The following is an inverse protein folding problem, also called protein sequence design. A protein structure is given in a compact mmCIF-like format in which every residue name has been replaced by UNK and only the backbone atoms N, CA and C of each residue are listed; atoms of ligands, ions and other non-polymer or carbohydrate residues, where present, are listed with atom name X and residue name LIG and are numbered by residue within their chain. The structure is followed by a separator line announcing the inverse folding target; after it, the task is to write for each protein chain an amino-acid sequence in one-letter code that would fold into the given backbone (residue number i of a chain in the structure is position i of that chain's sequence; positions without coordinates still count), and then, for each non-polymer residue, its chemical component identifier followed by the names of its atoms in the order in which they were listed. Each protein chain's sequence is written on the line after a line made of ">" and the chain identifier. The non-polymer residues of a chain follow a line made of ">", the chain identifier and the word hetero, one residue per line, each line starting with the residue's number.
data_IF_831437958719
#
_entry.id   IF_831437958719
#
_cell.length_a   1.000
_cell.length_b   1.000
_cell.length_c   1.000
_cell.angle_alpha   90.00
_cell.angle_beta   90.00
_cell.angle_gamma   90.00
#
_symmetry.space_group_name_H-M   'P 1'
#
loop_
_entity.id
_entity.type
_entity.pdbx_description
1 polymer ?
#
# COMPACT_ATOMS: atom_id res chain seq x y z
N UNK A 1 2.38 -2.69 -1.93
CA UNK A 1 1.78 -1.42 -1.44
C UNK A 1 1.26 -2.22 -0.45
N UNK A 2 1.10 -0.90 0.87
CA UNK A 2 0.44 -0.68 1.98
C UNK A 2 -0.94 0.10 1.94
N UNK A 3 -2.08 -0.64 2.84
CA UNK A 3 -3.48 0.30 2.59
C UNK A 3 -3.59 0.47 3.97
N UNK A 4 -3.55 1.84 4.35
CA UNK A 4 -3.93 2.50 5.80
C UNK A 4 -5.59 2.71 6.22
N UNK A 5 -5.87 2.91 7.21
CA UNK A 5 -6.61 3.64 7.29
C UNK A 5 -7.10 5.07 7.02
N UNK A 6 -8.13 6.15 6.62
CA UNK A 6 -8.27 7.02 6.03
C UNK A 6 -7.80 7.89 7.46
N UNK A 7 -7.88 7.59 8.89
CA UNK A 7 -7.92 8.13 10.19
C UNK A 7 -6.39 7.90 10.58
N UNK A 8 -5.50 7.28 10.04
CA UNK A 8 -4.40 6.60 10.03
C UNK A 8 -3.35 8.13 10.20
N UNK A 9 -2.46 8.06 10.76
CA UNK A 9 -1.31 8.90 11.49
C UNK A 9 -0.60 9.50 10.68
N UNK A 10 -0.26 10.86 10.29
CA UNK A 10 0.70 11.34 9.29
C UNK A 10 2.03 10.40 8.84
N UNK A 11 2.41 9.92 9.81
CA UNK A 11 3.68 9.12 10.07
C UNK A 11 3.13 7.32 9.32
N UNK A 12 2.19 7.08 9.54
CA UNK A 12 2.01 6.10 8.86
C UNK A 12 1.72 5.90 7.39
N UNK A 13 0.76 7.44 6.88
CA UNK A 13 0.63 7.48 5.79
C UNK A 13 1.69 7.62 5.09
N UNK A 14 2.96 7.97 5.56
CA UNK A 14 4.33 7.76 4.95
C UNK A 14 5.23 6.86 4.70
N UNK A 15 5.44 6.42 3.48
CA UNK A 15 6.27 5.07 3.41
C UNK A 15 7.77 4.63 3.99
N UNK A 16 8.37 6.35 4.72
CA UNK A 16 9.29 5.45 5.85
C UNK A 16 9.58 4.80 6.74
N UNK A 17 8.12 4.88 7.64
CA UNK A 17 7.95 4.04 8.44
C UNK A 17 7.95 2.59 7.98
N UNK A 18 7.68 2.31 6.63
CA UNK A 18 7.82 1.12 5.53
C UNK A 18 9.05 0.84 5.76
N UNK A 19 9.87 1.47 5.47
CA UNK A 19 11.43 1.55 4.86
C UNK A 19 11.80 0.97 6.28
N UNK A 20 11.99 1.84 7.35
CA UNK A 20 12.26 1.38 8.70
C UNK A 20 12.34 0.50 8.85
N UNK A 21 10.99 -0.74 9.22
CA UNK A 21 10.74 -1.80 8.86
C UNK A 21 11.02 -2.31 8.17
N UNK A 22 11.17 -2.96 7.28
CA UNK A 22 11.81 -3.52 5.90
C UNK A 22 13.43 -3.35 6.18
N UNK A 23 13.77 -2.74 6.70
CA UNK A 23 15.65 -2.50 6.62
C UNK A 23 16.12 -3.70 7.64
N UNK A 24 17.19 -4.17 7.04
CA UNK A 24 17.84 -5.54 7.29
C UNK A 24 17.30 -6.78 6.23
N UNK A 25 16.08 -6.63 5.49
CA UNK A 25 15.29 -7.89 4.99
C UNK A 25 16.20 -8.12 4.02
N UNK A 26 17.24 -7.36 3.47
CA UNK A 26 18.43 -8.07 2.51
C UNK A 26 17.57 -7.80 0.95
N UNK A 27 15.87 -7.48 0.96
CA UNK A 27 15.65 -6.90 -0.19
C UNK A 27 15.58 -5.36 -0.95
N UNK A 28 15.59 -5.14 -2.02
CA UNK A 28 15.22 -3.97 -2.64
C UNK A 28 13.47 -3.76 -2.65
N UNK A 29 13.76 -3.49 -1.45
CA UNK A 29 11.50 -3.14 -1.83
C UNK A 29 11.30 -1.29 -1.87
N UNK A 30 10.33 -1.01 -2.73
CA UNK A 30 10.00 -0.03 -2.96
C UNK A 30 8.38 0.08 -2.36
N UNK A 31 8.09 0.78 -1.54
CA UNK A 31 6.75 0.81 -0.69
C UNK A 31 6.02 1.84 -0.76
N UNK A 32 4.98 1.46 -1.67
CA UNK A 32 3.74 2.79 -1.72
C UNK A 32 2.96 2.40 -0.49
N UNK A 33 2.35 3.71 -0.27
CA UNK A 33 1.33 3.47 1.12
C UNK A 33 0.09 4.28 1.00
N UNK A 34 -1.50 3.93 0.47
CA UNK A 34 -1.72 4.70 0.17
C UNK A 34 -3.11 4.68 1.51
N UNK A 35 -3.95 5.37 1.24
CA UNK A 35 -5.24 5.11 2.42
C UNK A 35 -6.22 4.24 1.91
N UNK A 36 -7.15 3.84 2.76
CA UNK A 36 -8.21 3.31 1.79
C UNK A 36 -9.13 3.55 0.77
N UNK A 37 -9.79 5.04 1.28
CA UNK A 37 -10.54 5.83 0.52
C UNK A 37 -9.51 6.10 -1.01
N UNK A 38 -8.25 6.13 -1.09
CA UNK A 38 -7.63 6.76 -2.03
C UNK A 38 -7.38 5.38 -2.83
N UNK A 39 -7.43 4.26 -2.45
CA UNK A 39 -7.40 2.98 -3.21
C UNK A 39 -8.67 3.00 -4.06
N UNK A 40 -9.36 2.64 -3.44
CA UNK A 40 -10.84 2.43 -3.66
C UNK A 40 -11.26 3.00 -4.84
N UNK A 41 -11.20 4.64 -4.84
CA UNK A 41 -11.51 5.72 -5.38
C UNK A 41 -11.38 5.19 -7.06
N UNK A 42 -9.75 4.55 -7.01
CA UNK A 42 -9.22 4.45 -8.20
C UNK A 42 -9.63 2.65 -8.77
N UNK A 43 -10.25 1.65 -7.94
CA UNK A 43 -10.76 0.52 -8.64
C UNK A 43 -11.84 0.63 -9.89
N UNK A 44 -12.51 1.32 -9.59
CA UNK A 44 -13.44 1.99 -11.44
C UNK A 44 -12.57 1.77 -12.79
N UNK A 45 -11.14 2.37 -12.63
CA UNK A 45 -10.58 2.31 -13.51
C UNK A 45 -9.44 1.19 -14.03
N UNK A 46 -9.37 0.38 -15.00
CA UNK A 46 -8.87 -0.89 -15.25
C UNK A 46 -7.61 -0.84 -15.10
N UNK A 47 -6.92 0.28 -16.02
CA UNK A 47 -5.31 0.32 -16.39
C UNK A 47 -4.55 1.12 -14.75
N UNK A 48 -5.47 1.24 -13.92
CA UNK A 48 -4.98 1.63 -12.36
C UNK A 48 -4.27 0.40 -11.82
N UNK A 49 -2.98 1.32 -11.42
CA UNK A 49 -2.39 0.21 -9.93
C UNK A 49 -3.54 -0.51 -9.12
N UNK A 50 -4.02 0.01 -8.53
CA UNK A 50 -5.68 -0.38 -7.50
C UNK A 50 -6.13 -1.64 -8.32
N UNK A 51 -6.43 -1.23 -9.49
CA UNK A 51 -7.39 -2.50 -10.17
C UNK A 51 -6.25 -3.86 -10.53
N UNK A 52 -4.98 -3.77 -11.07
CA UNK A 52 -3.61 -4.31 -11.20
C UNK A 52 -3.59 -5.58 -9.91
N UNK A 53 -3.42 -4.37 -8.72
CA UNK A 53 -3.41 -5.08 -7.63
C UNK A 53 -4.30 -6.09 -7.18
N UNK A 54 -5.52 -5.83 -7.49
CA UNK A 54 -6.52 -6.35 -6.97
C UNK A 54 -7.10 -7.97 -7.73
N UNK A 55 -6.41 -7.89 -9.24
CA UNK A 55 -6.36 -9.01 -10.06
C UNK A 55 -5.28 -9.69 -10.02
N UNK A 56 -4.18 -9.80 -9.95
CA UNK A 56 -3.11 -9.93 -9.80
C UNK A 56 -2.02 -9.84 -8.84
N UNK A 57 -2.07 -9.25 -7.97
CA UNK A 57 -1.53 -9.33 -6.86
C UNK A 57 -2.04 -9.94 -5.79
N UNK A 58 -1.07 -10.60 -4.67
CA UNK A 58 -1.07 -11.56 -3.46
C UNK A 58 -1.39 -10.69 -2.29
N UNK A 59 -2.25 -11.04 -1.51
CA UNK A 59 -2.74 -10.50 -0.52
C UNK A 59 -1.89 -11.00 0.45
N UNK A 60 -0.66 -10.14 1.67
CA UNK A 60 -0.20 -10.57 2.24
C UNK A 60 -0.58 -10.35 3.53
N UNK A 61 -1.34 -9.49 4.35
CA UNK A 61 -1.93 -9.62 5.25
C UNK A 61 -3.41 -8.73 5.54
N UNK A 62 -4.41 -8.95 5.78
CA UNK A 62 -5.35 -7.88 6.36
C UNK A 62 -6.12 -8.73 7.80
N UNK A 63 -7.01 -7.63 7.95
CA UNK A 63 -7.64 -7.64 9.57
C UNK A 63 -9.11 -7.57 9.10
#
# INVERSE_FOLDING_TARGET
>A
MVIVSDSASKEQRRSRLAYEALRGTGTADDVLVWTKSRFESRLHLKASLPSTIIREGKLLYSV
#
